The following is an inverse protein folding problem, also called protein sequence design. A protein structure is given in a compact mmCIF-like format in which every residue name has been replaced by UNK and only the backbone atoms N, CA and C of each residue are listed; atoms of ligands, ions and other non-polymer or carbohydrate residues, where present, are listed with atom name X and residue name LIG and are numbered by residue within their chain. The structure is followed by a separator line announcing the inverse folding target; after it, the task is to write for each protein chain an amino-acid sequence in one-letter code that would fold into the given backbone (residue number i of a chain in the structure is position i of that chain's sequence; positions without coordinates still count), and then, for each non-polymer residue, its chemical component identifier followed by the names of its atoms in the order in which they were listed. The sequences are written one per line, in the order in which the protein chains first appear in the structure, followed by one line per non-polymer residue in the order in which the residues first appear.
data_IF_169266593861
#
_entry.id   IF_169266593861
#
_cell.length_a   1.000
_cell.length_b   1.000
_cell.length_c   1.000
_cell.angle_alpha   90.00
_cell.angle_beta   90.00
_cell.angle_gamma   90.00
#
_symmetry.space_group_name_H-M   'P 1'
#
loop_
_entity.id
_entity.type
_entity.pdbx_description
1 polymer ?
#
# COMPACT_ATOMS: atom_id res chain seq x y z
N UNK A 1 4.70 -9.42 1.13
CA UNK A 1 3.94 -9.27 2.84
C UNK A 1 2.40 -10.10 2.23
N UNK A 2 1.67 -9.91 1.66
CA UNK A 2 0.67 -10.78 1.28
C UNK A 2 0.46 -12.58 1.85
N UNK A 3 1.57 -12.76 1.18
CA UNK A 3 1.74 -14.67 0.85
C UNK A 3 1.63 -15.08 2.62
N UNK A 4 2.06 -14.71 3.82
CA UNK A 4 2.42 -15.12 5.06
C UNK A 4 0.69 -14.33 5.78
N UNK A 5 0.04 -13.75 5.09
CA UNK A 5 -1.09 -13.36 6.04
C UNK A 5 -2.15 -14.87 5.23
N UNK A 6 -2.21 -15.17 4.48
CA UNK A 6 -2.57 -16.47 4.12
C UNK A 6 -2.60 -17.81 4.47
N UNK A 7 -1.44 -17.62 5.61
CA UNK A 7 -1.00 -18.50 6.68
C UNK A 7 -2.40 -19.17 7.95
N UNK A 8 -3.19 -17.49 8.27
CA UNK A 8 -3.63 -17.48 9.00
C UNK A 8 -5.24 -16.66 9.16
N UNK A 9 -5.32 -16.78 7.51
CA UNK A 9 -6.80 -16.05 6.90
C UNK A 9 -7.80 -16.99 6.59
N UNK A 10 -9.12 -17.49 6.66
CA UNK A 10 -9.91 -18.07 6.22
C UNK A 10 -10.27 -17.86 4.50
N UNK A 11 -10.00 -16.43 4.45
CA UNK A 11 -10.46 -15.82 3.08
C UNK A 11 -9.23 -15.02 2.55
N UNK A 12 -9.28 -15.01 1.27
CA UNK A 12 -8.58 -13.74 0.22
C UNK A 12 -9.71 -12.88 -0.57
N UNK A 13 -9.67 -11.44 0.02
CA UNK A 13 -10.21 -10.15 -0.97
C UNK A 13 -9.07 -9.73 -1.55
N UNK A 14 -10.00 -9.69 -3.21
CA UNK A 14 -8.72 -9.23 -4.11
C UNK A 14 -9.96 -8.10 -4.75
N UNK A 15 -9.59 -6.49 -4.41
CA UNK A 15 -9.86 -5.15 -5.20
C UNK A 15 -9.58 -5.46 -6.69
N UNK A 16 -10.16 -5.69 -8.01
CA UNK A 16 -10.00 -5.23 -9.24
C UNK A 16 -10.43 -4.21 -9.52
N UNK A 17 -9.47 -2.86 -9.83
CA UNK A 17 -9.68 -1.55 -10.49
C UNK A 17 -10.89 -1.78 -11.99
N UNK A 18 -11.79 -0.99 -11.84
CA UNK A 18 -12.15 -0.88 -13.50
C UNK A 18 -11.40 -0.73 -14.50
N UNK A 19 -11.66 -0.95 -15.48
CA UNK A 19 -10.57 -0.62 -16.87
C UNK A 19 -11.09 -0.08 -18.00
N UNK A 20 -11.15 0.42 -18.03
CA UNK A 20 -11.87 1.34 -19.07
C UNK A 20 -13.50 2.22 -18.70
N UNK A 21 -14.50 1.47 -19.20
CA UNK A 21 -16.22 1.69 -18.44
C UNK A 21 -16.27 0.41 -17.61
N UNK A 22 -15.63 -0.56 -17.10
CA UNK A 22 -15.41 -1.63 -16.34
C UNK A 22 -15.77 -0.94 -15.10
N UNK A 23 -16.77 -1.48 -14.35
CA UNK A 23 -16.62 -1.43 -12.79
C UNK A 23 -15.94 -1.86 -12.30
N UNK A 24 -15.10 -1.24 -11.12
CA UNK A 24 -14.41 -1.93 -10.08
C UNK A 24 -15.21 -3.64 -9.68
N UNK A 25 -13.83 -4.24 -9.68
CA UNK A 25 -14.79 -6.17 -9.09
C UNK A 25 -13.72 -6.30 -7.71
N UNK A 26 -14.87 -6.95 -6.88
CA UNK A 26 -14.30 -7.58 -5.53
C UNK A 26 -14.84 -9.23 -5.44
N UNK A 27 -13.62 -9.92 -5.61
CA UNK A 27 -13.70 -11.28 -5.50
C UNK A 27 -13.17 -11.24 -3.91
N UNK A 28 -14.07 -12.61 -4.10
CA UNK A 28 -13.44 -13.48 -2.25
C UNK A 28 -13.66 -14.43 -2.67
N UNK A 29 -12.26 -14.75 -2.45
CA UNK A 29 -12.26 -16.65 -2.63
C UNK A 29 -11.85 -17.52 -0.88
N UNK A 30 -12.05 -18.42 -0.87
CA UNK A 30 -12.11 -19.24 0.18
C UNK A 30 -10.97 -19.62 -0.08
N UNK A 31 -10.44 -19.90 1.00
CA UNK A 31 -8.72 -20.23 1.26
C UNK A 31 -9.33 -21.86 2.23
N UNK A 32 -8.34 -22.81 1.63
CA UNK A 32 -7.93 -23.83 2.46
C UNK A 32 -7.68 -23.64 3.85
N UNK A 33 -8.50 -24.51 4.66
CA UNK A 33 -8.50 -24.58 6.08
C UNK A 33 -6.98 -25.30 6.49
N UNK A 34 -6.33 -26.07 5.66
CA UNK A 34 -5.22 -26.30 5.49
C UNK A 34 -3.73 -25.64 4.88
N UNK A 35 -2.96 -25.25 5.35
CA UNK A 35 -2.06 -23.90 5.27
C UNK A 35 -0.74 -24.51 4.60
N UNK A 36 -0.57 -26.08 5.28
CA UNK A 36 0.85 -26.43 5.05
C UNK A 36 1.42 -26.69 4.19
N UNK A 37 1.04 -26.73 3.09
CA UNK A 37 1.33 -26.62 1.43
C UNK A 37 1.74 -25.40 1.03
N UNK A 38 1.58 -24.16 1.81
CA UNK A 38 1.81 -22.64 1.19
C UNK A 38 3.31 -22.79 2.01
N UNK A 39 2.81 -23.00 3.76
CA UNK A 39 4.22 -22.96 4.66
C UNK A 39 5.09 -24.21 3.97
N UNK A 40 5.12 -24.77 3.46
CA UNK A 40 6.37 -25.94 2.66
C UNK A 40 6.51 -25.04 1.52
N UNK A 41 6.11 -24.32 0.72
CA UNK A 41 6.74 -23.22 -0.90
C UNK A 41 7.40 -22.05 0.07
N UNK A 42 6.87 -21.78 0.99
CA UNK A 42 7.80 -20.69 1.57
C UNK A 42 8.67 -21.02 2.17
N UNK A 43 8.88 -21.90 2.93
CA UNK A 43 10.10 -22.67 3.24
C UNK A 43 11.24 -22.52 2.68
N UNK A 44 10.85 -23.50 1.44
CA UNK A 44 11.64 -24.06 0.69
C UNK A 44 11.86 -22.71 -0.10
N UNK A 45 11.53 -21.79 -0.53
CA UNK A 45 11.70 -20.48 -1.43
C UNK A 45 12.51 -19.64 -0.20
N UNK A 46 12.89 -20.16 0.95
CA UNK A 46 13.51 -19.00 2.18
C UNK A 46 12.62 -17.79 2.81
N UNK A 47 11.66 -17.77 2.48
CA UNK A 47 10.32 -16.83 3.13
C UNK A 47 10.06 -17.51 4.21
N UNK A 48 10.71 -16.33 5.55
CA UNK A 48 10.10 -16.78 6.66
C UNK A 48 8.99 -16.90 6.71
N UNK A 49 8.39 -17.88 7.68
CA UNK A 49 6.64 -18.13 8.18
C UNK A 49 5.97 -17.06 9.02
N UNK A 50 7.21 -16.21 9.81
CA UNK A 50 6.82 -14.94 10.41
C UNK A 50 7.55 -14.11 10.39
N UNK A 51 7.45 -12.58 10.72
CA UNK A 51 8.24 -11.44 10.42
C UNK A 51 7.62 -10.33 11.57
N UNK A 52 8.61 -9.79 12.03
CA UNK A 52 8.07 -8.43 12.92
C UNK A 52 7.42 -7.41 11.86
N UNK A 53 7.37 -7.51 10.92
CA UNK A 53 6.99 -6.36 9.93
C UNK A 53 5.00 -6.92 9.56
N UNK A 54 4.77 -7.91 9.79
CA UNK A 54 3.96 -8.46 9.35
C UNK A 54 2.49 -8.01 10.84
N UNK A 55 3.07 -7.92 11.95
CA UNK A 55 2.39 -7.16 13.09
C UNK A 55 2.16 -5.69 12.97
N UNK A 56 3.09 -5.33 12.34
CA UNK A 56 2.86 -3.62 11.62
C UNK A 56 1.81 -3.27 10.38
N UNK A 57 1.80 -4.28 9.61
CA UNK A 57 0.93 -4.34 8.47
C UNK A 57 -0.04 -4.54 8.66
N UNK A 58 -0.88 -2.87 8.47
CA UNK A 58 -2.40 -2.76 8.10
C UNK A 58 -2.70 -2.75 6.13
N UNK A 59 -3.43 -3.77 6.57
CA UNK A 59 -4.21 -3.50 4.71
C UNK A 59 -4.70 -2.37 4.67
N UNK A 60 -5.54 -2.16 5.51
CA UNK A 60 -6.44 -0.94 5.28
C UNK A 60 -5.90 0.53 5.21
N UNK A 61 -6.08 0.85 3.98
CA UNK A 61 -5.76 1.87 3.86
C UNK A 61 -6.80 3.28 4.79
N UNK A 62 -5.93 4.11 5.30
CA UNK A 62 -6.95 5.47 5.76
C UNK A 62 -7.45 6.05 4.84
N UNK A 63 -8.74 6.61 5.33
CA UNK A 63 -9.49 7.67 4.75
C UNK A 63 -8.79 9.38 5.01
N UNK A 64 -7.82 9.58 4.32
CA UNK A 64 -6.97 10.55 4.79
C UNK A 64 -7.56 11.54 3.80
N UNK A 65 -7.55 13.07 4.58
CA UNK A 65 -8.69 14.09 3.59
C UNK A 65 -6.89 14.60 3.53
N UNK A 66 -6.89 15.38 2.78
CA UNK A 66 -5.60 16.46 2.71
C UNK A 66 -6.21 17.87 2.22
N UNK A 67 -5.52 18.78 3.61
CA UNK A 67 -5.40 19.91 3.44
C UNK A 67 -4.42 20.33 2.56
N UNK A 68 -3.43 20.08 2.01
CA UNK A 68 -2.60 19.84 0.34
C UNK A 68 -2.51 18.79 0.31
N UNK A 69 -3.05 18.38 -1.30
CA UNK A 69 -2.64 17.42 -1.69
C UNK A 69 -1.01 16.99 -2.01
N UNK A 70 -0.61 15.76 -2.27
CA UNK A 70 0.41 15.55 -2.45
C UNK A 70 0.72 15.83 -3.82
N UNK A 71 2.21 16.18 -4.36
CA UNK A 71 2.30 16.85 -5.59
C UNK A 71 2.86 15.58 -6.36
N UNK A 72 2.75 14.96 -7.01
CA UNK A 72 2.64 14.10 -7.62
C UNK A 72 3.52 14.40 -9.33
N UNK A 73 5.02 13.77 -8.30
CA UNK A 73 5.63 14.04 -10.08
C UNK A 73 5.98 12.73 -10.56
N UNK A 74 6.08 12.94 -12.24
CA UNK A 74 6.25 12.07 -13.17
C UNK A 74 8.13 11.44 -13.40
N UNK A 75 8.29 9.91 -12.69
CA UNK A 75 9.52 9.29 -12.56
C UNK A 75 10.14 9.80 -14.15
N UNK A 76 11.75 10.27 -14.23
CA UNK A 76 12.08 10.13 -15.10
C UNK A 76 13.74 9.56 -15.10
N UNK A 77 14.17 8.75 -15.94
CA UNK A 77 13.49 8.57 -17.58
C UNK A 77 12.26 7.29 -17.03
N UNK A 78 11.28 7.54 -17.90
CA UNK A 78 10.07 7.20 -17.82
C UNK A 78 9.95 5.38 -17.39
N UNK A 79 9.68 4.71 -16.81
CA UNK A 79 9.48 3.19 -16.57
C UNK A 79 8.44 2.64 -17.74
N UNK A 80 8.55 1.74 -18.56
CA UNK A 80 7.87 1.08 -19.25
C UNK A 80 6.39 0.01 -18.72
N UNK A 81 5.86 0.94 -18.03
CA UNK A 81 4.89 0.78 -17.10
C UNK A 81 3.40 1.55 -17.78
N UNK A 82 2.42 1.06 -18.03
CA UNK A 82 1.22 1.86 -18.21
C UNK A 82 0.99 2.77 -16.52
N UNK A 83 1.41 2.12 -15.52
CA UNK A 83 0.33 2.15 -14.21
C UNK A 83 1.28 1.74 -13.24
N UNK A 84 1.68 2.34 -12.11
CA UNK A 84 2.07 2.01 -11.04
C UNK A 84 1.15 2.20 -10.20
N UNK A 85 1.58 1.74 -8.50
CA UNK A 85 0.91 1.70 -7.46
C UNK A 85 1.79 1.59 -5.88
N UNK A 86 1.87 2.58 -5.06
CA UNK A 86 2.76 2.96 -3.97
C UNK A 86 2.02 2.63 -3.00
N UNK A 87 2.10 1.65 -1.88
CA UNK A 87 1.31 1.33 -0.75
C UNK A 87 2.11 2.05 0.09
N UNK A 88 2.16 3.15 0.81
CA UNK A 88 2.85 4.07 1.85
C UNK A 88 2.17 4.38 3.56
N UNK A 89 3.19 4.17 4.38
CA UNK A 89 2.57 4.03 5.56
C UNK A 89 3.95 5.52 6.33
N UNK A 90 2.59 6.57 6.76
CA UNK A 90 3.64 7.31 7.44
C UNK A 90 3.23 8.28 8.74
N UNK A 91 3.71 8.31 9.78
CA UNK A 91 3.68 9.30 10.70
C UNK A 91 3.16 10.52 10.48
N UNK A 92 2.13 11.44 11.55
CA UNK A 92 1.42 12.95 10.89
C UNK A 92 2.01 13.76 12.18
N UNK A 93 3.39 14.73 11.50
CA UNK A 93 3.47 16.05 12.86
C UNK A 93 1.92 16.50 13.15
N UNK A 94 2.31 16.96 14.21
CA UNK A 94 1.30 17.82 15.04
C UNK A 94 0.53 19.26 13.93
N UNK A 95 1.44 19.68 12.86
CA UNK A 95 1.29 20.54 11.60
C UNK A 95 0.48 19.81 10.16
N UNK A 96 0.13 18.45 10.49
CA UNK A 96 -0.47 17.90 9.32
C UNK A 96 0.68 17.51 8.15
N UNK A 97 1.91 17.32 8.73
CA UNK A 97 3.17 16.76 7.32
C UNK A 97 3.17 15.63 7.69
N UNK A 98 3.44 14.58 6.76
CA UNK A 98 4.03 13.33 6.85
C UNK A 98 5.22 12.96 7.20
N UNK A 99 5.71 12.25 8.08
CA UNK A 99 7.12 11.61 8.46
C UNK A 99 7.22 10.30 8.33
N UNK A 100 9.08 10.20 8.85
CA UNK A 100 8.97 8.46 9.04
C UNK A 100 8.04 7.69 8.04
N UNK A 101 8.06 7.71 6.95
CA UNK A 101 7.33 7.47 5.51
C UNK A 101 8.10 6.28 5.28
N UNK A 102 7.40 4.64 5.43
CA UNK A 102 7.98 3.84 4.63
C UNK A 102 6.95 3.43 3.66
N UNK A 103 8.01 2.36 2.47
CA UNK A 103 7.19 2.23 1.29
C UNK A 103 6.55 0.87 2.02
N UNK A 104 5.32 -0.13 1.82
CA UNK A 104 5.12 -1.53 2.37
C UNK A 104 4.69 -1.98 1.01
N UNK A 105 4.54 -1.19 -0.36
CA UNK A 105 4.53 -2.14 -1.25
C UNK A 105 4.36 -1.35 -2.49
N UNK A 106 5.02 -1.95 -3.48
CA UNK A 106 5.45 -1.67 -5.06
C UNK A 106 4.87 -2.43 -6.23
N UNK A 107 3.60 -1.69 -6.93
CA UNK A 107 3.50 -2.40 -8.15
C UNK A 107 3.12 -2.04 -9.36
N UNK A 108 4.25 -2.07 -10.73
CA UNK A 108 4.80 -3.53 -10.72
C UNK A 108 6.36 -3.75 -9.54
N UNK A 109 6.68 -4.97 -8.66
CA UNK A 109 7.39 -4.79 -8.02
C UNK A 109 8.60 -4.39 -8.69
N UNK A 110 9.49 -3.76 -7.77
CA UNK A 110 10.93 -2.99 -8.34
C UNK A 110 11.17 -2.12 -9.51
N UNK A 111 9.72 -1.45 -9.68
CA UNK A 111 9.48 -0.37 -10.75
C UNK A 111 10.32 0.72 -10.52
N UNK A 112 10.27 1.47 -9.01
CA UNK A 112 10.94 2.43 -8.92
C UNK A 112 10.28 3.56 -8.70
N UNK A 113 8.81 3.15 -8.59
CA UNK A 113 8.01 4.42 -8.58
C UNK A 113 7.83 4.61 -7.03
N UNK A 114 8.14 3.59 -6.33
CA UNK A 114 8.01 3.64 -4.57
C UNK A 114 8.94 4.82 -4.22
N UNK A 115 10.09 4.99 -4.22
CA UNK A 115 10.60 6.24 -3.98
C UNK A 115 9.63 7.58 -4.26
N UNK A 116 9.39 7.87 -5.87
CA UNK A 116 8.70 9.18 -5.93
C UNK A 116 7.22 9.18 -5.03
N UNK A 117 6.54 7.98 -5.05
CA UNK A 117 5.80 8.04 -3.55
C UNK A 117 5.95 8.64 -2.23
N UNK A 118 7.41 8.27 -1.96
CA UNK A 118 7.31 8.74 -0.45
C UNK A 118 7.91 10.06 -1.11
N UNK A 119 8.59 10.40 -1.58
CA UNK A 119 8.82 12.23 -2.19
C UNK A 119 7.51 12.75 -2.17
N UNK A 120 6.96 12.56 -2.75
CA UNK A 120 5.44 13.09 -3.25
C UNK A 120 4.54 13.06 -1.56
N UNK A 121 4.39 12.13 -1.23
CA UNK A 121 3.95 11.94 0.10
C UNK A 121 4.18 13.28 0.84
N UNK A 122 5.62 13.60 1.34
CA UNK A 122 5.84 14.81 1.98
C UNK A 122 5.79 15.97 1.79
N UNK A 123 4.85 16.40 0.45
CA UNK A 123 4.63 17.65 0.06
C UNK A 123 3.23 18.17 0.42
N UNK A 124 2.39 17.03 0.78
CA UNK A 124 1.08 17.26 1.42
C UNK A 124 0.87 17.40 2.39
N UNK A 125 -0.42 17.94 3.01
CA UNK A 125 -0.27 18.13 3.98
C UNK A 125 -1.97 16.90 4.47
N UNK A 126 -1.93 17.12 5.36
CA UNK A 126 -3.31 15.73 6.28
C UNK A 126 -3.77 16.59 6.98
N UNK A 127 -5.12 16.72 6.64
CA UNK A 127 -6.09 17.85 7.90
C UNK A 127 -6.87 16.37 8.47
N UNK A 128 -7.28 15.38 8.24
CA UNK A 128 -8.12 14.42 9.02
C UNK A 128 -7.29 12.85 8.37
N UNK A 129 -7.70 11.89 9.34
CA UNK A 129 -7.71 10.37 8.89
C UNK A 129 -8.73 9.84 9.74
N UNK A 130 -9.21 9.12 9.23
CA UNK A 130 -10.36 8.16 9.31
C UNK A 130 -11.98 9.37 9.51
N UNK A 131 -11.94 10.62 9.17
CA UNK A 131 -13.14 11.12 9.41
C UNK A 131 -12.23 11.93 10.89
N UNK A 132 -11.34 11.42 11.64
CA UNK A 132 -11.27 12.25 13.01
C UNK A 132 -10.13 13.38 12.37
N UNK A 133 -9.81 14.20 13.52
CA UNK A 133 -8.82 15.20 13.46
C UNK A 133 -7.43 15.02 13.83
N UNK A 134 -6.34 15.08 12.93
CA UNK A 134 -4.92 14.41 13.07
C UNK A 134 -4.35 14.97 14.76
N UNK A 135 -3.98 13.77 15.42
CA UNK A 135 -2.91 13.86 16.61
C UNK A 135 -1.75 14.05 16.11
N UNK A 136 -0.62 14.40 16.99
CA UNK A 136 0.32 14.09 16.89
C UNK A 136 0.93 12.79 16.93
N UNK A 137 2.14 12.34 15.59
CA UNK A 137 2.12 10.73 16.35
C UNK A 137 1.13 9.79 15.42
N UNK A 138 -0.37 10.20 14.67
CA UNK A 138 -1.43 9.46 14.30
C UNK A 138 -0.51 8.90 13.31
N UNK A 139 -0.68 7.59 13.09
CA UNK A 139 -0.23 7.07 11.75
C UNK A 139 -0.94 6.40 10.58
N UNK A 140 -0.70 6.98 9.35
CA UNK A 140 -2.26 6.39 8.11
C UNK A 140 -1.43 6.07 6.92
N UNK A 141 -1.96 4.67 6.40
CA UNK A 141 -1.62 4.41 5.04
C UNK A 141 -2.37 4.64 3.83
N UNK A 142 -1.67 5.28 2.91
CA UNK A 142 -2.42 6.09 1.50
C UNK A 142 -1.63 5.13 0.54
N UNK A 143 -2.42 4.94 -0.38
CA UNK A 143 -2.05 4.34 -1.63
C UNK A 143 -1.63 5.58 -2.52
N UNK A 144 -0.74 5.87 -3.46
CA UNK A 144 -0.49 6.52 -4.26
C UNK A 144 -0.85 5.36 -5.59
N UNK A 145 -1.52 6.16 -6.92
CA UNK A 145 -1.44 5.57 -7.75
C UNK A 145 -0.70 7.00 -9.09
N UNK A 146 -0.12 5.93 -9.74
CA UNK A 146 1.03 6.77 -11.18
C UNK A 146 0.18 6.35 -12.22
N UNK A 147 -0.43 6.92 -12.95
CA UNK A 147 -1.18 6.96 -14.16
C UNK A 147 0.88 7.35 -15.04
N UNK A 148 0.48 6.58 -16.16
CA UNK A 148 2.05 7.18 -17.00
C UNK A 148 1.68 6.86 -18.45
N UNK A 149 0.41 6.93 -18.68
CA UNK A 149 0.14 7.84 -20.02
C UNK A 149 0.77 8.79 -20.21
N UNK A 150 1.05 8.72 -21.66
CA UNK A 150 1.67 10.05 -21.95
C UNK A 150 0.87 10.75 -22.76
#
# INVERSE_FOLDING_TARGET
MYARSLLNTPRLIIRAPGEGSAPARRYELQLPADSAPLAAVMTDCGVPLQSASDATYDPNISVVTWDRPPQMGVPSPMPSVTSADALIRCDVDAGGRPQNCVLLDEQPARSGFGRYALRAVRTGRVRQIDGGPIQPGATFTTRMTFNVQG
#
